data_IF_718299608680
#
_entry.id   IF_718299608680
#
_cell.length_a   1.000
_cell.length_b   1.000
_cell.length_c   1.000
_cell.angle_alpha   90.00
_cell.angle_beta   90.00
_cell.angle_gamma   90.00
#
_symmetry.space_group_name_H-M   'P 1'
#
loop_
_entity.id
_entity.type
_entity.pdbx_description
1 polymer ?
#
# COMPACT_ATOMS: atom_id res chain seq x y z
N UNK A 1 -19.38 27.74 25.69
CA UNK A 1 -18.55 28.24 24.17
C UNK A 1 -17.62 28.53 25.07
N UNK A 2 -15.92 27.66 24.60
CA UNK A 2 -15.54 26.46 24.41
C UNK A 2 -15.22 25.48 25.24
N UNK A 3 -15.38 24.05 25.35
CA UNK A 3 -14.50 23.08 24.35
C UNK A 3 -13.21 22.82 24.52
N UNK A 4 -12.98 21.79 25.53
CA UNK A 4 -11.75 21.30 25.52
C UNK A 4 -12.05 19.83 25.92
N UNK A 5 -12.02 18.71 25.18
CA UNK A 5 -11.84 17.62 25.15
C UNK A 5 -10.67 16.56 25.42
N UNK A 6 -10.39 17.00 27.11
CA UNK A 6 -9.44 15.95 27.38
C UNK A 6 -9.95 14.57 27.72
N UNK A 7 -9.48 13.33 26.69
CA UNK A 7 -9.27 11.61 26.98
C UNK A 7 -8.27 11.65 26.80
N UNK A 8 -7.50 11.83 27.78
CA UNK A 8 -6.32 10.15 28.50
C UNK A 8 -6.38 9.06 27.88
N UNK A 9 -6.06 8.47 27.14
CA UNK A 9 -6.12 6.82 26.83
C UNK A 9 -5.76 6.10 27.84
N UNK A 10 -6.26 5.30 28.42
CA UNK A 10 -6.15 4.39 28.94
C UNK A 10 -5.89 2.90 28.32
N UNK A 11 -5.22 2.17 28.73
CA UNK A 11 -5.34 0.97 27.23
C UNK A 11 -6.19 -0.49 28.92
N UNK A 12 -7.55 -0.58 27.84
CA UNK A 12 -7.85 -1.66 28.38
C UNK A 12 -7.73 -3.02 27.20
N UNK A 13 -7.30 -3.92 28.23
CA UNK A 13 -6.58 -5.05 28.08
C UNK A 13 -8.14 -5.88 27.47
N UNK A 14 -8.77 -5.50 26.50
CA UNK A 14 -9.95 -7.01 25.87
C UNK A 14 -9.64 -7.55 24.33
N UNK A 15 -9.61 -8.72 24.59
CA UNK A 15 -9.30 -9.80 23.94
C UNK A 15 -10.14 -9.24 22.81
N UNK A 16 -9.86 -9.33 21.57
CA UNK A 16 -10.37 -9.47 20.29
C UNK A 16 -10.08 -8.20 19.09
N UNK A 17 -9.39 -7.31 19.41
CA UNK A 17 -9.00 -6.45 18.07
C UNK A 17 -8.12 -7.49 16.90
N UNK A 18 -8.93 -7.19 15.70
CA UNK A 18 -7.83 -7.72 14.55
C UNK A 18 -7.34 -6.28 14.86
N UNK A 19 -6.18 -5.70 15.30
CA UNK A 19 -5.26 -4.52 14.72
C UNK A 19 -4.74 -4.47 13.73
N UNK A 20 -5.12 -4.61 12.65
CA UNK A 20 -4.81 -4.55 11.37
C UNK A 20 -4.12 -2.98 10.83
N UNK A 21 -3.89 -2.82 11.45
CA UNK A 21 -3.38 -1.50 11.66
C UNK A 21 -1.56 -1.24 11.36
N UNK A 22 -1.08 -2.60 11.50
CA UNK A 22 0.88 -2.20 11.15
C UNK A 22 1.00 -2.51 9.98
N UNK A 23 0.43 -3.68 9.25
CA UNK A 23 0.21 -4.04 7.83
C UNK A 23 -0.44 -3.55 6.42
N UNK A 24 -1.73 -3.09 6.65
CA UNK A 24 -1.67 -2.39 5.71
C UNK A 24 -1.09 -1.02 5.16
N UNK A 25 -0.34 -0.30 6.12
CA UNK A 25 0.73 0.34 5.49
C UNK A 25 1.61 0.41 4.59
N UNK A 26 2.25 -1.23 4.76
CA UNK A 26 3.32 -1.18 3.74
C UNK A 26 3.03 -1.75 1.86
N UNK A 27 2.15 -2.32 2.10
CA UNK A 27 1.54 -2.06 0.40
C UNK A 27 0.97 -1.58 -0.25
N UNK A 28 -0.01 -0.09 0.85
CA UNK A 28 -0.42 1.23 -0.40
C UNK A 28 0.81 1.90 -1.04
N UNK A 29 1.83 2.13 -0.43
CA UNK A 29 2.81 3.25 -0.50
C UNK A 29 3.40 2.90 -1.91
N UNK A 30 3.56 2.02 -2.89
CA UNK A 30 4.32 1.81 -3.94
C UNK A 30 3.35 1.67 -5.03
N UNK A 31 1.76 1.43 -4.70
CA UNK A 31 0.95 1.45 -5.44
C UNK A 31 0.18 2.44 -6.53
N UNK A 32 0.45 3.60 -5.67
CA UNK A 32 -0.23 5.21 -5.74
C UNK A 32 0.97 6.27 -6.56
N UNK A 33 1.81 5.62 -7.21
CA UNK A 33 2.97 6.68 -7.43
C UNK A 33 2.61 7.03 -8.86
N UNK A 34 2.51 5.85 -9.47
CA UNK A 34 2.54 6.21 -11.38
C UNK A 34 1.67 6.54 -11.99
N UNK A 35 0.18 6.13 -11.52
CA UNK A 35 -1.10 6.73 -12.13
C UNK A 35 -1.84 7.98 -12.68
N UNK A 36 -0.88 8.86 -11.72
CA UNK A 36 -1.27 10.33 -11.77
C UNK A 36 -0.32 11.41 -11.25
N UNK A 37 0.52 11.94 -12.97
CA UNK A 37 0.93 13.32 -13.02
C UNK A 37 -0.15 13.83 -13.08
N UNK A 38 -0.93 14.15 -12.99
CA UNK A 38 -2.86 15.19 -13.23
C UNK A 38 -2.94 15.18 -11.80
N UNK A 39 -2.51 14.93 -11.16
CA UNK A 39 -3.52 14.88 -10.10
C UNK A 39 -2.78 15.02 -8.44
N UNK A 40 -1.73 15.93 -8.39
CA UNK A 40 -0.92 15.52 -7.41
C UNK A 40 -1.34 17.20 -6.41
N UNK A 41 -2.27 17.96 -6.77
CA UNK A 41 -3.07 18.61 -5.79
C UNK A 41 -3.87 18.37 -4.70
N UNK A 42 -4.10 17.20 -4.72
CA UNK A 42 -5.15 16.37 -3.62
C UNK A 42 -5.15 14.86 -3.33
N UNK A 43 -3.89 14.56 -2.93
CA UNK A 43 -3.43 13.41 -2.32
C UNK A 43 -2.63 13.87 -0.86
N UNK A 44 -3.10 13.78 -0.10
CA UNK A 44 -2.07 13.87 1.19
C UNK A 44 -1.05 12.98 1.14
N UNK A 45 -0.72 12.25 0.28
CA UNK A 45 0.36 10.94 0.65
C UNK A 45 1.55 11.20 -0.79
N UNK A 46 1.39 12.01 -1.36
CA UNK A 46 2.43 11.92 -2.35
C UNK A 46 3.82 12.15 -1.51
N UNK A 47 4.82 11.13 -1.11
CA UNK A 47 5.53 11.57 -0.67
C UNK A 47 6.78 11.95 -1.59
N UNK A 48 7.60 12.60 -1.63
CA UNK A 48 8.81 12.83 -2.52
C UNK A 48 9.61 11.80 -2.57
N UNK A 49 10.09 11.27 -3.68
CA UNK A 49 10.68 9.97 -4.59
C UNK A 49 11.86 10.35 -3.56
N UNK A 50 12.24 8.95 -2.58
CA UNK A 50 13.92 9.14 -1.62
C UNK A 50 14.97 9.79 -2.79
N UNK A 51 16.15 10.55 -2.17
CA UNK A 51 17.29 11.05 -2.70
C UNK A 51 17.92 9.67 -3.42
N UNK A 52 18.51 9.95 -4.52
CA UNK A 52 19.22 8.67 -4.98
C UNK A 52 20.08 8.24 -4.00
N UNK A 53 21.07 9.08 -3.36
CA UNK A 53 22.09 8.73 -2.24
C UNK A 53 21.05 7.46 -1.20
N UNK A 54 20.02 7.52 -0.90
CA UNK A 54 18.76 6.61 0.02
C UNK A 54 18.75 5.73 -0.22
N UNK A 55 18.02 4.97 -2.18
CA UNK A 55 17.67 3.72 -2.60
C UNK A 55 18.78 2.98 -2.06
N UNK A 56 18.04 1.70 -1.87
CA UNK A 56 19.14 -0.07 -1.30
C UNK A 56 19.14 -0.05 -2.52
N UNK A 57 20.34 -0.81 -3.02
CA UNK A 57 21.28 -1.62 -3.63
C UNK A 57 20.09 -2.40 -4.09
N UNK A 58 20.04 -2.65 -5.77
CA UNK A 58 19.20 -3.24 -6.95
C UNK A 58 19.04 -4.81 -5.99
N UNK A 59 19.83 -5.78 -5.52
CA UNK A 59 20.01 -7.07 -4.71
C UNK A 59 18.83 -7.01 -3.88
N UNK A 60 19.20 -5.47 -2.51
CA UNK A 60 18.19 -6.02 -1.64
C UNK A 60 16.86 -5.39 -2.04
N UNK A 61 16.62 -4.15 -2.82
CA UNK A 61 15.44 -4.09 -3.00
C UNK A 61 14.52 -5.79 -3.74
N UNK A 62 15.58 -6.29 -4.27
CA UNK A 62 14.39 -7.57 -4.81
C UNK A 62 14.18 -8.70 -3.29
N UNK A 63 14.86 -8.58 -2.62
CA UNK A 63 14.79 -9.42 -1.32
C UNK A 63 13.47 -8.88 -0.18
N UNK A 64 13.19 -7.46 -0.61
CA UNK A 64 12.17 -6.66 -0.10
C UNK A 64 11.29 -6.95 -0.62
N UNK A 65 10.99 -6.72 -2.44
CA UNK A 65 9.99 -6.89 -2.68
C UNK A 65 9.49 -8.54 -2.72
N UNK A 66 10.16 -9.58 -2.26
CA UNK A 66 10.13 -10.94 -2.41
C UNK A 66 9.37 -11.10 -1.04
N UNK A 67 10.08 -10.35 0.13
CA UNK A 67 9.01 -10.28 1.46
C UNK A 67 7.94 -9.89 1.61
N UNK A 68 7.60 -8.89 1.18
CA UNK A 68 6.68 -8.10 0.71
C UNK A 68 5.53 -8.73 0.05
N UNK A 69 6.01 -9.75 -0.95
CA UNK A 69 4.94 -10.84 -1.42
C UNK A 69 4.29 -11.87 -0.95
N UNK A 70 5.34 -12.13 -0.15
CA UNK A 70 5.14 -13.42 0.90
C UNK A 70 4.32 -12.67 2.07
N UNK A 71 4.51 -11.87 2.74
CA UNK A 71 3.29 -11.48 3.51
C UNK A 71 2.07 -10.74 2.40
N UNK A 72 1.90 -10.79 1.62
CA UNK A 72 0.70 -10.40 0.63
C UNK A 72 0.16 -11.60 0.61
N UNK A 73 0.50 -12.95 -0.09
CA UNK A 73 0.57 -14.02 0.08
C UNK A 73 -0.36 -14.57 1.32
N UNK A 74 0.37 -14.85 2.98
CA UNK A 74 -0.10 -15.02 3.73
C UNK A 74 -1.41 -13.92 4.50
N UNK A 75 -1.06 -12.92 4.03
CA UNK A 75 -2.44 -12.22 4.67
C UNK A 75 -3.66 -12.54 3.46
N UNK A 76 -3.16 -12.38 2.32
CA UNK A 76 -4.66 -13.33 1.50
C UNK A 76 -5.06 -15.00 1.75
N UNK A 77 -3.98 -15.61 2.27
CA UNK A 77 -4.28 -16.79 2.65
C UNK A 77 -5.14 -17.12 3.78
N UNK A 78 -4.64 -16.01 5.00
CA UNK A 78 -5.70 -15.85 6.10
C UNK A 78 -6.83 -14.88 6.38
N UNK A 79 -7.35 -14.73 5.38
CA UNK A 79 -8.16 -13.63 5.02
C UNK A 79 -9.89 -14.42 4.74
N UNK A 80 -10.16 -14.12 5.95
CA UNK A 80 -11.17 -14.70 6.32
C UNK A 80 -12.49 -14.89 5.63
N UNK A 81 -12.67 -15.86 4.72
CA UNK A 81 -14.08 -15.61 3.67
C UNK A 81 -15.06 -15.23 3.51
N UNK A 82 -15.40 -15.16 5.07
CA UNK A 82 -16.85 -14.25 5.24
C UNK A 82 -16.73 -12.93 5.12
N UNK A 83 -15.47 -12.42 5.33
CA UNK A 83 -15.51 -11.02 4.73
C UNK A 83 -15.25 -10.83 3.36
N UNK A 84 -15.25 -11.55 2.40
CA UNK A 84 -14.57 -11.59 0.88
C UNK A 84 -15.78 -10.12 0.20
N UNK A 85 -16.82 -9.91 0.43
CA UNK A 85 -17.69 -9.00 -0.15
C UNK A 85 -17.66 -7.92 0.74
N UNK A 86 -16.97 -7.78 1.96
CA UNK A 86 -16.46 -6.16 2.70
C UNK A 86 -15.10 -5.49 2.47
N UNK A 87 -15.55 -4.35 2.38
CA UNK A 87 -14.96 -3.05 2.05
C UNK A 87 -13.83 -3.43 3.27
N UNK A 88 -12.48 -3.50 2.95
CA UNK A 88 -11.30 -3.68 3.64
C UNK A 88 -10.80 -2.21 3.98
N UNK A 89 -10.14 -1.67 2.40
CA UNK A 89 -9.87 -0.80 2.36
C UNK A 89 -10.08 0.41 1.42
N UNK A 90 -9.50 1.75 2.02
CA UNK A 90 -10.27 2.68 1.45
C UNK A 90 -9.04 3.60 0.28
N UNK A 91 -9.29 3.55 -1.22
CA UNK A 91 -8.40 4.12 -1.87
C UNK A 91 -8.79 5.24 -1.96
N UNK A 92 -8.10 6.62 -2.06
CA UNK A 92 -8.71 7.89 -2.26
C UNK A 92 -9.51 8.68 -3.34
N UNK A 93 -9.13 7.87 -4.75
CA UNK A 93 -10.34 8.42 -5.47
C UNK A 93 -11.00 7.01 -5.44
N UNK A 94 -11.31 5.99 -5.79
CA UNK A 94 -12.09 4.41 -5.96
C UNK A 94 -13.37 4.62 -4.67
N UNK A 95 -12.93 4.75 -3.67
CA UNK A 95 -13.63 4.84 -2.39
C UNK A 95 -13.30 3.99 -1.67
N UNK A 96 -14.06 2.87 -1.22
CA UNK A 96 -14.35 1.36 -0.12
C UNK A 96 -13.84 0.46 -1.55
N UNK A 97 -12.96 0.00 -0.87
CA UNK A 97 -12.73 -1.47 -2.08
C UNK A 97 -12.85 -2.63 -1.03
N UNK A 98 -13.31 -3.78 -1.81
CA UNK A 98 -13.30 -4.95 -1.06
C UNK A 98 -12.07 -5.58 -1.19
N UNK A 99 -11.31 -6.65 -0.57
CA UNK A 99 -9.94 -7.48 -0.81
C UNK A 99 -9.91 -7.81 -1.77
N UNK A 100 -11.30 -8.49 -2.89
CA UNK A 100 -11.12 -8.96 -4.12
C UNK A 100 -10.52 -7.74 -5.02
N UNK A 101 -10.79 -6.23 -4.67
CA UNK A 101 -10.66 -4.96 -5.49
C UNK A 101 -9.37 -4.65 -5.94
N UNK A 102 -9.40 -4.89 -4.51
CA UNK A 102 -7.57 -4.42 -3.64
C UNK A 102 -6.93 -4.76 -4.49
N UNK A 103 -6.57 -6.28 -4.57
CA UNK A 103 -5.80 -7.21 -4.94
C UNK A 103 -5.74 -6.99 -6.72
N UNK A 104 -6.77 -6.76 -7.23
CA UNK A 104 -7.16 -6.79 -8.71
C UNK A 104 -6.34 -4.61 -9.15
N UNK A 105 -6.37 -4.24 -8.10
CA UNK A 105 -5.68 -3.05 -8.10
C UNK A 105 -4.00 -2.87 -8.12
N UNK A 106 -3.50 -4.25 -7.15
CA UNK A 106 -2.58 -4.25 -7.06
C UNK A 106 -1.62 -4.86 -8.26
N UNK A 107 -2.32 -5.84 -8.70
CA UNK A 107 -1.93 -6.22 -10.03
C UNK A 107 -1.95 -5.63 -11.01
N UNK A 108 -2.78 -4.83 -11.61
CA UNK A 108 -2.89 -3.65 -12.62
C UNK A 108 -1.67 -3.11 -12.36
N UNK A 109 -1.51 -2.50 -11.17
CA UNK A 109 -0.47 -1.81 -11.01
C UNK A 109 1.30 -2.40 -11.22
N UNK A 110 1.33 -3.39 -10.70
CA UNK A 110 2.32 -4.03 -11.01
C UNK A 110 2.77 -4.06 -12.60
N UNK A 111 1.71 -4.78 -12.91
CA UNK A 111 1.56 -4.95 -14.88
C UNK A 111 2.11 -3.63 -15.49
N UNK A 112 1.53 -2.24 -14.97
CA UNK A 112 2.05 -1.11 -15.47
C UNK A 112 3.36 -0.68 -15.28
N UNK A 113 4.11 -1.07 -14.02
CA UNK A 113 5.11 -0.77 -13.59
C UNK A 113 6.16 -1.80 -14.05
N UNK A 114 5.54 -2.81 -14.91
CA UNK A 114 6.54 -4.08 -15.41
C UNK A 114 6.92 -3.54 -16.75
N UNK A 115 5.95 -2.48 -17.45
CA UNK A 115 5.99 -2.29 -18.72
C UNK A 115 7.56 -0.76 -18.67
N UNK A 116 6.95 -0.30 -17.56
CA UNK A 116 7.79 1.15 -17.23
C UNK A 116 9.21 0.79 -17.28
N UNK A 117 9.79 -0.15 -16.60
CA UNK A 117 11.10 -1.16 -16.39
C UNK A 117 11.56 -1.56 -17.41
N UNK A 118 10.41 -2.34 -18.05
CA UNK A 118 10.95 -2.85 -19.56
C UNK A 118 11.25 -1.71 -20.32
N UNK A 119 11.11 -0.21 -20.62
CA UNK A 119 11.35 0.61 -21.39
C UNK A 119 12.40 1.39 -20.97
N UNK A 120 12.76 1.30 -19.61
CA UNK A 120 14.06 1.93 -18.66
C UNK A 120 14.49 1.10 -19.52
N UNK A 121 14.53 -0.52 -19.45
CA UNK A 121 15.95 -1.45 -19.38
C UNK A 121 16.68 -1.48 -21.06
N UNK A 122 15.41 -1.11 -21.92
CA UNK A 122 15.90 -1.14 -22.99
C UNK A 122 16.55 0.00 -23.62
N UNK A 123 16.83 1.44 -22.97
CA UNK A 123 17.73 2.11 -23.16
C UNK A 123 18.48 2.42 -22.19
N UNK A 124 18.70 1.67 -21.12
CA UNK A 124 20.18 1.24 -20.69
C UNK A 124 20.91 0.17 -20.84
N UNK A 125 20.12 -0.31 -21.91
CA UNK A 125 21.04 -1.20 -22.83
C UNK A 125 22.17 -1.02 -23.83
N UNK A 126 21.66 0.01 -24.41
CA UNK A 126 22.32 0.73 -25.29
C UNK A 126 23.68 1.29 -24.96
#
# INVERSE_FOLDING_TARGET
>A
MPGRCATRWRPTTAAGSWQASNIVFGLCYCAWHCACRACASRCPYSAAPPAPATIAPLPELRAEWAGVRRQLEQVLHEFPGTKLNHTVFRHPRAGWLTIGQTVASVLDHTLHHQQQLNRISKVLKK
#
